data_IF_868426708762
#
_entry.id   IF_868426708762
#
_cell.length_a   1.000
_cell.length_b   1.000
_cell.length_c   1.000
_cell.angle_alpha   90.00
_cell.angle_beta   90.00
_cell.angle_gamma   90.00
#
_symmetry.space_group_name_H-M   'P 1'
#
loop_
_entity.id
_entity.type
_entity.pdbx_description
1 polymer ?
#
# COMPACT_ATOMS: atom_id res chain seq x y z
N UNK A 1 17.91 -10.72 2.02
CA UNK A 1 17.02 -10.07 1.26
C UNK A 1 16.49 -9.19 2.26
N UNK A 2 15.77 -7.79 2.23
CA UNK A 2 15.68 -6.57 3.07
C UNK A 2 13.84 -7.93 3.85
N UNK A 3 13.90 -7.62 4.87
CA UNK A 3 12.09 -8.43 5.27
C UNK A 3 12.74 -9.35 5.70
N UNK A 4 13.31 -9.98 5.19
CA UNK A 4 13.47 -11.58 6.35
C UNK A 4 13.47 -12.27 7.41
N UNK A 5 12.62 -12.78 7.99
CA UNK A 5 12.77 -12.82 9.70
C UNK A 5 11.55 -12.17 10.24
N UNK A 6 10.80 -11.04 9.17
CA UNK A 6 9.88 -10.23 9.89
C UNK A 6 8.59 -11.13 9.35
N UNK A 7 7.40 -10.15 10.31
CA UNK A 7 6.03 -11.01 10.29
C UNK A 7 5.65 -10.62 8.78
N UNK A 8 4.84 -11.98 8.10
CA UNK A 8 4.70 -11.76 6.68
C UNK A 8 5.65 -11.94 5.77
N UNK A 9 6.69 -12.55 5.87
CA UNK A 9 8.15 -12.62 5.23
C UNK A 9 7.69 -14.23 4.73
N UNK A 10 6.95 -15.32 5.41
CA UNK A 10 6.79 -16.42 4.82
C UNK A 10 5.64 -16.53 3.63
N UNK A 11 4.29 -15.77 3.98
CA UNK A 11 3.29 -15.54 3.57
C UNK A 11 3.63 -14.89 1.88
N UNK A 12 4.14 -13.82 2.17
CA UNK A 12 5.34 -12.83 1.15
C UNK A 12 5.88 -13.72 -0.13
N UNK A 13 6.86 -14.67 0.17
CA UNK A 13 7.49 -15.38 -0.81
C UNK A 13 6.53 -16.49 -1.14
N UNK A 14 5.43 -17.46 -0.02
CA UNK A 14 4.98 -18.37 -0.95
C UNK A 14 3.60 -17.83 -2.07
N UNK A 15 3.43 -16.73 -1.78
CA UNK A 15 2.50 -16.34 -2.72
C UNK A 15 2.68 -16.35 -4.19
N UNK A 16 1.42 -17.13 -4.87
CA UNK A 16 1.52 -17.31 -5.82
C UNK A 16 0.80 -16.44 -6.94
N UNK A 17 0.02 -15.44 -6.30
CA UNK A 17 0.06 -14.28 -6.69
C UNK A 17 0.31 -12.89 -6.71
N UNK A 18 1.53 -12.65 -6.20
CA UNK A 18 2.42 -12.20 -6.26
C UNK A 18 3.66 -12.14 -7.58
N UNK A 19 3.44 -11.20 -8.13
CA UNK A 19 4.15 -10.46 -9.53
C UNK A 19 5.76 -10.21 -8.81
N UNK A 20 6.94 -10.35 -8.82
CA UNK A 20 8.11 -9.37 -8.76
C UNK A 20 8.93 -8.87 -9.33
N UNK A 21 8.88 -7.61 -9.72
CA UNK A 21 9.12 -6.79 -10.86
C UNK A 21 10.39 -5.88 -10.41
N UNK A 22 11.58 -6.05 -10.94
CA UNK A 22 12.79 -4.42 -10.75
C UNK A 22 12.25 -3.51 -11.21
N UNK A 23 12.60 -2.15 -10.62
CA UNK A 23 12.64 -1.25 -10.75
C UNK A 23 13.42 -0.76 -12.21
N UNK A 24 13.18 -0.15 -13.13
CA UNK A 24 13.92 0.69 -14.44
C UNK A 24 15.21 1.05 -14.08
N UNK A 25 14.94 1.89 -13.04
CA UNK A 25 16.04 3.06 -12.36
C UNK A 25 16.17 2.94 -10.76
N UNK A 26 17.14 1.89 -10.23
CA UNK A 26 17.48 1.96 -8.86
C UNK A 26 18.14 3.10 -8.50
N UNK A 27 18.75 3.64 -9.45
CA UNK A 27 19.55 5.15 -9.08
C UNK A 27 18.93 6.07 -8.49
N UNK A 28 17.66 6.50 -9.14
CA UNK A 28 16.52 7.47 -8.66
C UNK A 28 16.20 7.07 -7.55
N UNK A 29 16.18 5.70 -7.00
CA UNK A 29 15.33 5.76 -5.78
C UNK A 29 16.33 5.90 -4.17
N UNK A 30 17.14 5.36 -4.40
CA UNK A 30 18.30 5.92 -3.34
C UNK A 30 18.47 7.84 -2.88
N UNK A 31 18.04 8.16 -3.87
CA UNK A 31 18.30 9.65 -3.67
C UNK A 31 17.14 10.18 -3.57
N UNK A 32 15.89 10.11 -3.97
CA UNK A 32 14.45 10.07 -3.26
C UNK A 32 14.20 9.25 -1.97
N UNK A 33 14.66 8.73 -1.58
CA UNK A 33 14.72 8.13 -0.38
C UNK A 33 15.08 8.94 0.61
N UNK A 34 16.41 9.79 0.47
CA UNK A 34 17.54 10.52 1.26
C UNK A 34 16.31 12.01 1.49
N UNK A 35 16.05 12.31 0.30
CA UNK A 35 14.72 13.45 0.01
C UNK A 35 14.10 13.25 0.65
N UNK A 36 12.82 12.07 0.51
CA UNK A 36 11.50 12.13 0.96
C UNK A 36 11.46 11.32 2.81
N UNK A 37 12.64 10.54 3.26
CA UNK A 37 13.00 9.81 4.33
C UNK A 37 11.74 8.77 4.68
N UNK A 38 11.51 8.19 3.53
CA UNK A 38 10.85 6.69 3.13
C UNK A 38 11.59 5.68 3.12
N UNK A 39 11.04 4.64 3.70
CA UNK A 39 11.69 3.55 3.12
C UNK A 39 12.12 3.27 1.92
N UNK A 40 12.45 1.83 1.44
CA UNK A 40 12.76 1.35 0.71
C UNK A 40 11.59 0.81 -0.23
N UNK A 41 11.15 -0.22 0.50
CA UNK A 41 10.01 -0.33 0.28
C UNK A 41 8.82 0.37 -0.41
N UNK A 42 8.24 1.54 0.36
CA UNK A 42 7.32 2.61 0.17
C UNK A 42 8.06 3.38 -1.15
N UNK A 43 9.02 3.57 -1.25
CA UNK A 43 9.96 4.17 -2.24
C UNK A 43 9.37 3.26 -3.68
N UNK A 44 9.88 2.54 -3.45
CA UNK A 44 9.71 1.32 -4.83
C UNK A 44 8.34 0.76 -4.95
N UNK A 45 7.76 0.67 -3.73
CA UNK A 45 6.15 0.81 -4.68
C UNK A 45 5.55 1.87 -4.97
N UNK A 46 6.33 3.39 -5.08
CA UNK A 46 5.47 4.62 -5.60
C UNK A 46 6.19 4.67 -7.07
N UNK A 47 7.83 4.28 -6.91
CA UNK A 47 8.52 4.25 -8.55
C UNK A 47 7.72 3.04 -9.12
N UNK A 48 7.53 1.95 -8.64
CA UNK A 48 6.82 0.89 -9.46
C UNK A 48 5.54 0.98 -9.74
N UNK A 49 4.70 1.71 -9.04
CA UNK A 49 3.60 2.29 -9.74
C UNK A 49 3.44 3.10 -10.66
N UNK A 50 4.41 4.27 -10.44
CA UNK A 50 4.74 4.96 -11.72
C UNK A 50 5.24 3.95 -13.27
N UNK A 51 5.72 3.37 -13.05
CA UNK A 51 6.71 2.99 -14.24
C UNK A 51 5.47 1.73 -14.63
N UNK A 52 4.52 1.02 -13.77
CA UNK A 52 3.56 0.70 -14.42
C UNK A 52 2.07 1.32 -14.73
N UNK A 53 2.10 2.42 -14.83
CA UNK A 53 0.98 3.42 -14.94
C UNK A 53 -0.40 2.62 -14.21
N UNK A 54 0.38 2.32 -12.72
CA UNK A 54 -0.68 1.64 -11.96
C UNK A 54 -1.68 2.44 -11.43
N UNK A 55 -2.85 1.97 -11.66
CA UNK A 55 -4.11 3.21 -11.24
C UNK A 55 -5.20 1.86 -9.79
N UNK A 56 -5.32 1.63 -8.53
CA UNK A 56 -4.66 2.77 -8.17
C UNK A 56 -3.51 2.11 -7.00
N UNK A 57 -2.29 2.67 -6.47
CA UNK A 57 -1.37 1.94 -5.90
C UNK A 57 -1.79 1.89 -4.22
N UNK A 58 -2.04 0.75 -3.64
CA UNK A 58 -1.69 0.27 -1.95
C UNK A 58 -0.60 1.07 -1.17
N UNK A 59 -0.75 2.08 -0.38
CA UNK A 59 0.06 2.88 1.05
C UNK A 59 -0.69 2.92 2.08
N UNK A 60 -0.22 2.45 2.96
CA UNK A 60 -0.76 2.17 4.68
C UNK A 60 0.25 3.53 5.16
N UNK A 61 1.48 3.62 4.68
CA UNK A 61 2.11 5.00 5.83
C UNK A 61 1.56 6.56 5.05
N UNK A 62 1.28 7.48 5.63
CA UNK A 62 0.75 8.96 5.58
C UNK A 62 2.06 9.60 4.48
N UNK A 63 3.10 9.50 4.52
CA UNK A 63 4.27 10.36 4.09
C UNK A 63 4.34 9.62 2.79
N UNK A 64 4.42 8.26 2.93
CA UNK A 64 4.28 7.86 0.74
C UNK A 64 2.91 7.99 0.43
N UNK A 65 1.56 8.21 0.92
CA UNK A 65 0.53 8.52 0.31
C UNK A 65 0.95 9.74 -0.09
N UNK A 66 1.09 11.07 0.69
CA UNK A 66 1.56 12.25 0.28
C UNK A 66 2.17 12.25 -0.70
N UNK A 67 3.30 11.59 -0.78
CA UNK A 67 4.23 11.84 -2.16
C UNK A 67 3.70 11.07 -3.58
N UNK A 68 2.42 10.38 -3.41
CA UNK A 68 2.53 9.47 -4.35
C UNK A 68 0.88 10.37 -4.69
N UNK A 69 0.38 11.29 -4.09
CA UNK A 69 -0.41 11.98 -4.88
C UNK A 69 0.28 13.55 -5.22
N UNK A 70 1.71 13.68 -4.71
CA UNK A 70 2.35 14.55 -5.22
C UNK A 70 2.78 14.64 -6.90
N UNK A 71 2.89 12.97 -7.07
CA UNK A 71 3.50 12.18 -7.93
C UNK A 71 2.68 11.42 -9.11
N UNK A 72 0.90 12.42 -8.75
CA UNK A 72 -0.14 12.27 -10.17
C UNK A 72 -1.36 10.66 -9.54
N UNK A 73 -0.28 9.61 -8.58
CA UNK A 73 -1.16 8.55 -9.07
C UNK A 73 -2.09 8.20 -7.72
N UNK A 74 -3.03 7.58 -8.23
CA UNK A 74 -4.68 7.43 -7.54
C UNK A 74 -4.29 6.34 -6.06
N UNK A 75 -4.66 6.99 -4.77
CA UNK A 75 -3.79 5.92 -3.88
C UNK A 75 -5.29 5.31 -3.12
N UNK A 76 -4.63 3.93 -2.77
CA UNK A 76 -6.39 3.39 -2.19
C UNK A 76 -5.82 2.56 -0.87
N UNK A 77 -6.40 2.78 0.27
CA UNK A 77 -6.12 2.30 1.68
C UNK A 77 -7.20 0.92 1.70
N UNK A 78 -6.57 0.37 2.83
CA UNK A 78 -7.60 -1.06 2.95
C UNK A 78 -9.07 -0.72 3.59
N UNK A 79 -9.19 0.47 3.90
CA UNK A 79 -10.66 0.66 4.14
C UNK A 79 -11.44 0.76 2.37
N UNK A 80 -10.68 1.53 1.56
CA UNK A 80 -11.17 2.14 0.04
C UNK A 80 -11.27 0.19 -0.76
N UNK A 81 -10.38 -0.70 -0.52
CA UNK A 81 -9.98 -1.98 -1.12
C UNK A 81 -11.44 -2.64 -0.25
N UNK A 82 -12.11 -2.62 1.12
CA UNK A 82 -13.29 -3.28 1.04
C UNK A 82 -14.16 -2.59 0.80
N UNK A 83 -14.47 -1.76 0.45
CA UNK A 83 -15.46 -1.13 -0.44
C UNK A 83 -15.23 -1.10 -2.16
N UNK A 84 -14.21 -1.36 -2.56
CA UNK A 84 -14.09 -1.71 -3.96
C UNK A 84 -14.67 -3.59 -3.95
N UNK A 85 -14.04 -4.28 -2.80
CA UNK A 85 -13.76 -5.88 -3.11
C UNK A 85 -16.05 -5.71 -2.61
N UNK A 86 -16.79 -4.56 -2.25
CA UNK A 86 -18.26 -5.44 -1.63
C UNK A 86 -19.12 -4.46 -2.64
N UNK A 87 -18.60 -3.39 -3.78
CA UNK A 87 -19.04 -2.94 -4.84
C UNK A 87 -18.85 -4.36 -5.79
N UNK A 88 -17.75 -4.70 -6.00
CA UNK A 88 -17.56 -5.73 -7.09
C UNK A 88 -17.89 -7.38 -6.31
N UNK A 89 -18.90 -7.47 -5.45
CA UNK A 89 -19.34 -8.35 -5.10
C UNK A 89 -18.66 -9.82 -4.60
N UNK A 90 -17.17 -9.52 -3.95
CA UNK A 90 -16.53 -10.26 -3.43
C UNK A 90 -16.78 -10.27 -2.05
N UNK A 91 -17.16 -8.95 -1.22
CA UNK A 91 -17.47 -9.23 0.46
C UNK A 91 -19.10 -9.06 0.03
N UNK A 92 -20.15 -9.47 0.78
CA UNK A 92 -21.56 -9.71 1.09
C UNK A 92 -21.69 -9.12 2.05
N UNK A 93 -20.68 -8.49 3.35
CA UNK A 93 -21.28 -8.02 4.47
C UNK A 93 -20.27 -6.89 4.54
N UNK A 94 -20.26 -5.36 3.93
CA UNK A 94 -19.59 -4.70 4.14
C UNK A 94 -19.59 -4.25 5.45
N UNK A 95 -20.49 -3.85 6.81
CA UNK A 95 -20.54 -3.67 7.76
C UNK A 95 -19.57 -4.58 8.69
N UNK A 96 -19.66 -5.48 8.77
CA UNK A 96 -18.79 -6.43 9.12
C UNK A 96 -17.43 -6.56 8.72
N UNK A 97 -17.22 -6.33 7.61
CA UNK A 97 -15.68 -6.40 7.43
C UNK A 97 -15.11 -5.00 7.65
N UNK A 98 -15.97 -3.51 8.40
CA UNK A 98 -15.62 -2.75 8.94
C UNK A 98 -15.21 -3.00 10.48
N UNK A 99 -16.04 -3.51 11.23
CA UNK A 99 -16.47 -4.02 11.95
C UNK A 99 -14.94 -4.93 12.78
N UNK A 100 -14.44 -5.89 12.07
CA UNK A 100 -13.48 -6.34 12.09
C UNK A 100 -12.10 -5.82 11.88
N UNK A 101 -12.34 -4.28 10.80
CA UNK A 101 -10.59 -3.86 11.05
C UNK A 101 -11.33 -2.62 12.18
N UNK A 102 -12.08 -2.26 12.87
CA UNK A 102 -11.69 -1.67 14.15
C UNK A 102 -11.54 -2.48 15.39
N UNK A 103 -12.02 -3.74 15.65
CA UNK A 103 -11.73 -4.62 16.85
C UNK A 103 -10.17 -4.86 16.25
N UNK A 104 -9.60 -5.17 15.52
CA UNK A 104 -7.72 -5.43 15.25
C UNK A 104 -7.21 -4.33 15.00
N UNK A 105 -7.66 -3.15 15.24
CA UNK A 105 -6.50 -1.92 15.15
C UNK A 105 -7.30 -0.77 15.67
N UNK A 106 -6.73 -0.62 16.79
CA UNK A 106 -7.48 -0.01 17.84
C UNK A 106 -7.01 1.63 17.66
N UNK A 107 -6.31 1.76 16.79
CA UNK A 107 -5.79 3.37 16.61
C UNK A 107 -6.57 4.20 15.45
N UNK A 108 -7.75 4.19 14.80
CA UNK A 108 -8.26 4.21 13.94
C UNK A 108 -9.67 4.95 14.94
N UNK A 109 -8.83 6.66 14.99
CA UNK A 109 -9.66 7.20 15.65
C UNK A 109 -10.78 7.69 14.59
N UNK A 110 -11.69 8.06 15.11
CA UNK A 110 -12.83 9.02 13.84
C UNK A 110 -12.90 10.88 13.87
N UNK A 111 -11.54 10.78 13.26
CA UNK A 111 -11.07 12.00 13.56
C UNK A 111 -10.58 12.51 12.00
N UNK A 112 -10.50 12.02 11.13
CA UNK A 112 -9.49 11.85 9.63
C UNK A 112 -10.96 11.62 8.29
N UNK A 113 -12.00 11.93 8.83
CA UNK A 113 -12.98 12.11 7.99
C UNK A 113 -13.74 13.71 8.14
N UNK A 114 -13.07 14.56 7.50
CA UNK A 114 -14.00 15.83 7.10
C UNK A 114 -12.49 16.22 6.28
#
# INVERSE_FOLDING_TARGET
>A
MAGAGLPGASEVSKAEWIEVKSIQNPGGLLSAQRKYGLGPGEMSAIFLAKELGANPVLLDDYKARKLAKAEGLKILGSVGLRETFYLRRYLTNLRSAFQQLLMRQPFLKPTQLT
#
